data_IF_880121859400
#
_entry.id   IF_880121859400
#
_cell.length_a   1.000
_cell.length_b   1.000
_cell.length_c   1.000
_cell.angle_alpha   90.00
_cell.angle_beta   90.00
_cell.angle_gamma   90.00
#
_symmetry.space_group_name_H-M   'P 1'
#
loop_
_entity.id
_entity.type
_entity.pdbx_description
1 polymer ?
#
# COMPACT_ATOMS: atom_id res chain seq x y z
N UNK A 1 -10.88 -1.85 13.54
CA UNK A 1 -9.77 -1.91 12.87
C UNK A 1 -9.75 -0.90 12.10
N UNK A 2 -8.47 -0.13 11.73
CA UNK A 2 -8.88 0.62 10.65
C UNK A 2 -7.69 0.64 9.49
N UNK A 3 -7.82 1.64 8.88
CA UNK A 3 -6.27 1.59 7.75
C UNK A 3 -5.32 2.79 8.48
N UNK A 4 -3.98 2.31 8.30
CA UNK A 4 -2.96 3.23 8.97
C UNK A 4 -2.51 4.37 8.00
N UNK A 5 -2.57 3.86 6.61
CA UNK A 5 -3.19 5.22 5.63
C UNK A 5 -4.13 6.08 5.36
N UNK A 6 -3.98 7.02 5.73
CA UNK A 6 -4.29 8.54 5.61
C UNK A 6 -5.88 7.95 4.02
N UNK A 7 -7.03 8.57 4.04
CA UNK A 7 -7.95 7.95 3.27
C UNK A 7 -7.72 9.02 2.12
N UNK A 8 -7.12 9.76 1.82
CA UNK A 8 -6.59 10.79 0.74
C UNK A 8 -5.57 10.39 0.12
N UNK A 9 -4.80 9.21 0.57
CA UNK A 9 -3.79 8.44 -0.19
C UNK A 9 -4.37 7.20 -0.96
N UNK A 10 -5.62 7.02 0.00
CA UNK A 10 -6.25 5.16 -0.79
C UNK A 10 -7.00 5.98 -2.00
N UNK A 11 -7.92 6.96 -1.80
CA UNK A 11 -8.57 7.56 -2.60
C UNK A 11 -8.10 7.56 -3.76
N UNK A 12 -6.35 8.50 -3.81
CA UNK A 12 -5.61 8.48 -5.12
C UNK A 12 -4.81 7.20 -5.35
N UNK A 13 -4.43 5.86 -4.70
CA UNK A 13 -3.98 5.14 -5.47
C UNK A 13 -5.53 4.24 -6.41
N UNK A 14 -6.42 3.91 -5.37
CA UNK A 14 -7.99 3.73 -6.31
C UNK A 14 -8.19 4.27 -7.30
N UNK A 15 -7.92 5.95 -7.26
CA UNK A 15 -8.10 6.28 -9.06
C UNK A 15 -6.64 6.09 -9.88
N UNK A 16 -5.82 6.06 -9.31
CA UNK A 16 -4.91 5.33 -10.19
C UNK A 16 -5.12 4.21 -10.54
N UNK A 17 -5.40 3.29 -9.64
CA UNK A 17 -5.76 1.76 -10.42
C UNK A 17 -6.76 1.72 -11.53
N UNK A 18 -8.02 2.47 -11.28
CA UNK A 18 -9.17 2.61 -12.18
C UNK A 18 -10.38 2.27 -11.68
N UNK A 19 -10.36 1.25 -10.42
CA UNK A 19 -11.59 0.26 -9.61
C UNK A 19 -11.18 0.23 -8.21
N UNK A 20 -12.22 -0.23 -7.69
CA UNK A 20 -11.64 -1.22 -6.68
C UNK A 20 -11.64 -2.34 -6.47
N UNK A 21 -10.86 -3.13 -6.27
CA UNK A 21 -10.87 -4.37 -6.07
C UNK A 21 -10.50 -5.17 -5.42
N UNK A 22 -10.70 -6.18 -4.85
CA UNK A 22 -9.89 -7.13 -3.66
C UNK A 22 -8.45 -7.16 -3.81
N UNK A 23 -7.81 -7.11 -5.12
CA UNK A 23 -6.04 -7.01 -5.50
C UNK A 23 -5.49 -6.34 -4.61
N UNK A 24 -6.43 -5.00 -4.67
CA UNK A 24 -5.79 -3.74 -4.38
C UNK A 24 -5.63 -3.59 -3.20
N UNK A 25 -7.54 -3.48 -2.64
CA UNK A 25 -7.31 -3.68 -1.32
C UNK A 25 -6.00 -4.22 -0.19
N UNK A 26 -6.10 -5.51 -0.69
CA UNK A 26 -5.08 -6.76 -0.17
C UNK A 26 -3.77 -5.91 -0.41
N UNK A 27 -2.99 -5.23 -1.54
CA UNK A 27 -1.72 -4.41 -1.37
C UNK A 27 -1.51 -3.54 -0.83
N UNK A 28 -3.07 -2.65 -0.33
CA UNK A 28 -2.93 -1.50 0.13
C UNK A 28 -2.53 -1.69 2.01
N UNK A 29 -3.01 -2.99 2.10
CA UNK A 29 -3.17 -3.88 3.68
C UNK A 29 -1.64 -4.34 3.61
N UNK A 30 -1.31 -4.91 2.43
CA UNK A 30 0.24 -5.57 2.77
C UNK A 30 1.15 -4.16 2.87
N UNK A 31 1.18 -2.90 2.35
CA UNK A 31 2.02 -1.85 2.06
C UNK A 31 2.14 -1.54 3.81
N UNK A 32 0.93 -1.44 4.38
CA UNK A 32 0.87 -0.95 5.57
C UNK A 32 1.33 -1.47 6.69
N UNK A 33 1.63 -3.19 6.52
CA UNK A 33 2.03 -4.12 7.46
C UNK A 33 3.26 -3.87 7.21
N UNK A 34 4.45 -3.93 5.60
CA UNK A 34 5.38 -3.84 5.26
C UNK A 34 6.03 -2.23 6.24
N UNK A 35 5.11 -1.05 6.03
CA UNK A 35 5.56 -0.24 6.82
C UNK A 35 5.55 0.08 8.15
N UNK A 36 5.05 -1.15 8.81
CA UNK A 36 4.80 -1.06 10.20
C UNK A 36 6.21 -2.02 10.56
N UNK A 37 6.38 -3.06 10.04
CA UNK A 37 7.16 -3.86 10.24
C UNK A 37 8.60 -3.06 10.03
N UNK A 38 9.24 -2.69 9.03
CA UNK A 38 10.77 -2.53 8.45
C UNK A 38 11.04 -1.09 9.49
N UNK A 39 10.50 -0.47 9.97
CA UNK A 39 10.41 0.85 10.57
C UNK A 39 11.97 1.44 9.50
N UNK A 40 11.58 2.98 10.48
CA UNK A 40 13.02 4.03 10.15
C UNK A 40 13.16 3.98 8.40
N UNK A 41 12.35 4.26 7.79
CA UNK A 41 12.22 3.84 6.39
C UNK A 41 12.36 5.36 5.76
N UNK A 42 12.34 6.91 6.78
CA UNK A 42 12.35 7.57 6.45
C UNK A 42 12.93 8.30 5.40
N UNK A 43 13.89 9.10 4.38
CA UNK A 43 14.75 9.44 3.49
C UNK A 43 15.37 8.19 2.92
N UNK A 44 14.73 6.83 3.07
CA UNK A 44 15.33 5.79 2.43
C UNK A 44 14.88 5.63 0.73
N UNK A 45 15.85 5.42 0.08
CA UNK A 45 15.29 4.55 -1.30
C UNK A 45 14.42 3.46 -1.12
N UNK A 46 13.00 3.07 -1.53
CA UNK A 46 12.52 1.88 -1.29
C UNK A 46 12.19 1.25 -2.24
N UNK A 47 12.50 -0.15 -1.91
CA UNK A 47 12.05 -1.33 -3.44
C UNK A 47 11.08 -2.26 -3.01
N UNK A 48 10.29 -2.28 -3.76
CA UNK A 48 9.35 -3.44 -3.69
C UNK A 48 9.71 -4.71 -4.60
N UNK A 49 9.66 -5.78 -4.05
CA UNK A 49 9.53 -7.05 -4.75
C UNK A 49 8.30 -7.81 -4.62
N UNK A 50 7.59 -7.48 -5.82
CA UNK A 50 5.89 -8.29 -5.95
C UNK A 50 6.43 -10.02 -6.61
N UNK A 51 5.98 -10.91 -5.78
CA UNK A 51 5.88 -12.29 -5.93
C UNK A 51 5.48 -12.68 -7.54
N UNK A 52 3.65 -11.35 -7.65
CA UNK A 52 2.63 -12.06 -8.77
C UNK A 52 2.22 -10.53 -9.41
N UNK A 53 1.72 -10.32 -10.21
CA UNK A 53 1.11 -8.93 -11.00
C UNK A 53 -0.35 -9.15 -11.42
N UNK A 54 -0.75 -10.16 -10.20
CA UNK A 54 -2.26 -9.65 -10.64
C UNK A 54 -2.76 -9.07 -9.25
#
# INVERSE_FOLDING_TARGET
MGCLMEKGSIDKTIAFHGHQCPGLVIGIRAAELAFKRLGGIEGKDLVAVVETDM
#
